data_IF_153034445808
#
_entry.id   IF_153034445808
#
_cell.length_a   1.000
_cell.length_b   1.000
_cell.length_c   1.000
_cell.angle_alpha   90.00
_cell.angle_beta   90.00
_cell.angle_gamma   90.00
#
_symmetry.space_group_name_H-M   'P 1'
#
loop_
_entity.id
_entity.type
_entity.pdbx_description
1 polymer ?
#
# COMPACT_ATOMS: atom_id res chain seq x y z
N UNK A 1 -10.89 -47.81 -42.58
CA UNK A 1 -11.38 -48.12 -41.66
C UNK A 1 -10.46 -47.62 -40.49
N UNK A 2 -10.89 -46.67 -38.82
CA UNK A 2 -12.05 -46.63 -39.05
C UNK A 2 -11.72 -45.30 -37.29
N UNK A 3 -11.99 -43.76 -38.02
CA UNK A 3 -12.92 -42.89 -37.41
C UNK A 3 -12.96 -43.39 -35.66
N UNK A 4 -12.49 -42.58 -35.18
CA UNK A 4 -12.55 -43.10 -33.58
C UNK A 4 -13.62 -42.48 -33.30
N UNK A 5 -14.60 -42.66 -32.05
CA UNK A 5 -16.26 -42.68 -31.82
C UNK A 5 -16.27 -41.51 -30.50
N UNK A 6 -16.18 -40.60 -31.17
CA UNK A 6 -16.40 -38.85 -30.55
C UNK A 6 -17.82 -38.19 -30.90
N UNK A 7 -18.44 -38.82 -31.55
CA UNK A 7 -20.03 -37.95 -31.71
C UNK A 7 -21.38 -38.74 -31.37
N UNK A 8 -21.08 -39.12 -30.10
CA UNK A 8 -22.11 -39.77 -29.16
C UNK A 8 -22.01 -38.84 -27.49
N UNK A 9 -22.22 -37.59 -27.84
CA UNK A 9 -22.46 -36.86 -26.41
C UNK A 9 -23.01 -35.34 -27.23
N UNK A 10 -24.08 -35.52 -27.89
CA UNK A 10 -24.89 -34.23 -28.36
C UNK A 10 -26.02 -34.20 -27.10
N UNK A 11 -26.12 -33.35 -26.42
CA UNK A 11 -26.56 -32.57 -24.76
C UNK A 11 -26.92 -31.75 -24.84
N UNK A 12 -28.21 -31.05 -25.09
CA UNK A 12 -29.28 -29.71 -24.40
C UNK A 12 -28.04 -28.27 -24.79
N UNK A 13 -28.44 -27.80 -25.60
CA UNK A 13 -28.89 -26.14 -25.37
C UNK A 13 -28.60 -25.60 -24.17
N UNK A 14 -27.75 -24.90 -23.71
CA UNK A 14 -27.61 -24.21 -22.98
C UNK A 14 -28.88 -23.03 -23.20
N UNK A 15 -30.09 -23.27 -22.08
CA UNK A 15 -31.43 -21.91 -22.14
C UNK A 15 -30.64 -20.60 -21.42
N UNK A 16 -30.89 -19.85 -22.22
CA UNK A 16 -30.28 -18.73 -21.85
C UNK A 16 -31.29 -18.32 -20.66
N UNK A 17 -30.33 -17.56 -19.38
CA UNK A 17 -30.90 -17.14 -18.31
C UNK A 17 -32.05 -16.01 -18.44
N UNK A 18 -33.47 -16.21 -18.87
CA UNK A 18 -34.08 -15.19 -18.88
C UNK A 18 -34.60 -14.92 -17.26
N UNK A 19 -33.81 -13.78 -16.73
CA UNK A 19 -33.61 -12.71 -15.70
C UNK A 19 -35.47 -12.73 -15.32
N UNK A 20 -36.74 -13.30 -14.84
CA UNK A 20 -37.63 -13.09 -15.17
C UNK A 20 -38.44 -14.28 -14.52
N UNK A 21 -38.21 -15.20 -13.74
CA UNK A 21 -38.65 -15.91 -13.00
C UNK A 21 -39.46 -15.34 -11.50
N UNK A 22 -41.32 -14.91 -11.59
CA UNK A 22 -41.71 -14.84 -10.45
C UNK A 22 -41.10 -15.28 -8.85
N UNK A 23 -40.61 -14.27 -8.25
CA UNK A 23 -40.55 -14.21 -6.28
C UNK A 23 -41.96 -14.39 -6.22
N UNK A 24 -42.17 -15.37 -4.93
CA UNK A 24 -43.94 -15.41 -4.42
C UNK A 24 -43.50 -13.99 -3.66
N UNK A 25 -45.04 -13.10 -3.95
CA UNK A 25 -45.70 -11.86 -3.47
C UNK A 25 -44.94 -11.96 -1.98
N UNK A 26 -43.93 -10.93 -1.83
CA UNK A 26 -43.60 -10.93 -0.53
C UNK A 26 -44.65 -9.86 0.42
N UNK A 27 -46.18 -10.19 0.29
CA UNK A 27 -47.12 -9.49 1.15
C UNK A 27 -47.21 -10.29 2.25
N UNK A 28 -47.11 -11.09 2.89
CA UNK A 28 -47.28 -11.01 4.41
C UNK A 28 -45.32 -12.01 4.61
N UNK A 29 -44.62 -11.18 5.38
CA UNK A 29 -43.21 -11.76 6.22
C UNK A 29 -43.49 -10.48 7.20
N UNK A 30 -44.04 -10.89 8.67
CA UNK A 30 -44.47 -9.48 9.45
C UNK A 30 -43.09 -9.42 10.16
N UNK A 31 -42.93 -8.08 10.45
CA UNK A 31 -41.47 -7.16 10.71
C UNK A 31 -40.62 -8.20 11.76
N UNK A 32 -41.31 -8.98 12.58
CA UNK A 32 -40.56 -10.45 13.57
C UNK A 32 -40.14 -10.84 12.97
N UNK A 33 -40.80 -11.74 11.96
CA UNK A 33 -40.20 -12.66 10.91
C UNK A 33 -38.78 -12.12 10.34
N UNK A 34 -38.82 -11.24 9.95
CA UNK A 34 -37.77 -10.44 8.88
C UNK A 34 -36.60 -10.34 9.74
N UNK A 35 -37.00 -10.07 11.56
CA UNK A 35 -36.03 -9.67 12.24
C UNK A 35 -35.23 -11.27 12.87
N UNK A 36 -35.98 -12.41 12.94
CA UNK A 36 -35.63 -13.67 13.23
C UNK A 36 -34.75 -13.96 12.32
N UNK A 37 -34.96 -13.90 10.84
CA UNK A 37 -34.25 -14.75 9.91
C UNK A 37 -32.70 -13.59 9.70
N UNK A 38 -32.72 -12.32 10.16
CA UNK A 38 -31.76 -11.50 10.27
C UNK A 38 -30.76 -12.02 11.66
N UNK A 39 -31.47 -12.19 12.42
CA UNK A 39 -30.72 -13.00 13.74
C UNK A 39 -30.15 -14.04 13.88
N UNK A 40 -31.10 -15.12 12.80
CA UNK A 40 -30.28 -16.40 11.98
C UNK A 40 -29.50 -16.38 11.54
N UNK A 41 -29.54 -15.45 10.23
CA UNK A 41 -28.34 -15.39 9.43
C UNK A 41 -27.09 -14.91 9.89
N UNK A 42 -27.17 -13.59 10.95
CA UNK A 42 -26.19 -12.88 11.56
C UNK A 42 -25.06 -14.11 12.69
N UNK A 43 -26.32 -15.17 12.94
CA UNK A 43 -25.49 -16.50 14.04
C UNK A 43 -24.54 -17.09 12.82
N UNK A 44 -25.66 -17.84 12.27
CA UNK A 44 -24.66 -18.60 10.87
C UNK A 44 -23.37 -18.29 10.30
N UNK A 45 -23.15 -16.87 9.91
CA UNK A 45 -22.08 -15.91 9.69
C UNK A 45 -20.82 -15.84 10.86
N UNK A 46 -21.55 -15.60 12.26
CA UNK A 46 -20.57 -16.11 13.56
C UNK A 46 -20.33 -17.23 13.48
N UNK A 47 -20.59 -18.28 13.25
CA UNK A 47 -20.31 -19.71 13.73
C UNK A 47 -19.44 -20.16 12.00
N UNK A 48 -19.57 -19.67 11.15
CA UNK A 48 -18.83 -20.06 9.86
C UNK A 48 -17.62 -19.55 9.93
N UNK A 49 -17.45 -18.12 10.67
CA UNK A 49 -15.90 -17.21 10.76
C UNK A 49 -15.43 -18.25 11.75
N UNK A 50 -15.80 -18.43 12.93
CA UNK A 50 -15.58 -19.01 13.89
C UNK A 50 -14.97 -20.53 13.09
N UNK A 51 -15.65 -21.05 12.46
CA UNK A 51 -14.96 -22.66 12.03
C UNK A 51 -13.69 -22.52 11.28
N UNK A 52 -13.98 -21.24 10.57
CA UNK A 52 -12.84 -21.10 9.61
C UNK A 52 -11.50 -20.96 10.40
N UNK A 53 -12.02 -20.06 11.32
CA UNK A 53 -10.72 -19.33 11.87
C UNK A 53 -10.13 -20.64 12.64
N UNK A 54 -10.64 -21.35 13.35
CA UNK A 54 -10.25 -22.65 14.28
C UNK A 54 -9.82 -23.71 13.19
N UNK A 55 -9.94 -23.70 11.76
CA UNK A 55 -9.48 -24.58 10.63
C UNK A 55 -7.74 -24.13 10.52
N UNK A 56 -7.96 -22.41 10.34
CA UNK A 56 -6.61 -21.70 10.38
C UNK A 56 -5.68 -22.33 10.97
N UNK A 57 -6.14 -21.90 12.46
CA UNK A 57 -5.76 -22.17 13.58
C UNK A 57 -4.85 -23.63 13.77
N UNK A 58 -5.55 -24.47 13.48
CA UNK A 58 -5.75 -26.11 12.99
C UNK A 58 -4.29 -26.37 12.01
N UNK A 59 -4.42 -25.84 11.07
CA UNK A 59 -3.27 -26.00 9.56
C UNK A 59 -2.25 -25.14 10.34
N UNK A 60 -2.15 -23.79 10.67
CA UNK A 60 -1.02 -23.02 11.52
C UNK A 60 -0.19 -24.58 12.27
N UNK A 61 -1.17 -24.49 13.51
CA UNK A 61 -0.33 -25.81 14.68
C UNK A 61 0.41 -26.67 13.82
N UNK A 62 -0.51 -27.55 12.24
CA UNK A 62 -0.28 -28.31 11.61
C UNK A 62 1.19 -28.19 11.47
N UNK A 63 1.16 -27.27 10.58
CA UNK A 63 2.66 -26.77 9.49
C UNK A 63 3.63 -26.17 10.26
N UNK A 64 3.29 -25.95 11.55
CA UNK A 64 4.49 -25.24 12.80
C UNK A 64 4.89 -26.59 13.53
N UNK A 65 4.44 -27.79 13.77
CA UNK A 65 4.82 -28.74 14.15
C UNK A 65 5.44 -29.78 12.90
N UNK A 66 5.26 -29.90 11.57
CA UNK A 66 5.65 -30.34 10.65
C UNK A 66 7.13 -29.84 10.36
N UNK A 67 7.44 -28.21 10.11
CA UNK A 67 8.26 -27.51 10.31
C UNK A 67 9.60 -28.23 11.16
N UNK A 68 8.97 -27.75 12.37
CA UNK A 68 9.94 -28.42 13.23
C UNK A 68 10.62 -29.80 13.47
N UNK A 69 9.59 -30.87 13.28
CA UNK A 69 9.81 -32.06 13.21
C UNK A 69 11.14 -31.99 12.04
N UNK A 70 10.87 -31.37 10.80
CA UNK A 70 11.96 -31.72 9.65
C UNK A 70 13.10 -30.70 10.21
N UNK A 71 13.12 -29.75 10.90
CA UNK A 71 14.71 -29.13 10.86
C UNK A 71 14.98 -30.38 12.10
N UNK A 72 14.37 -31.20 12.80
CA UNK A 72 14.75 -31.86 13.80
C UNK A 72 15.28 -32.64 13.30
N UNK A 73 14.90 -33.39 12.13
CA UNK A 73 15.40 -34.73 11.16
C UNK A 73 16.30 -34.20 10.39
N UNK A 74 16.42 -32.90 10.03
CA UNK A 74 18.01 -32.13 8.88
C UNK A 74 18.87 -32.57 10.27
N UNK A 75 18.51 -31.99 11.39
CA UNK A 75 20.13 -31.21 12.41
C UNK A 75 20.48 -32.49 12.52
N UNK A 76 19.70 -33.94 12.76
CA UNK A 76 20.42 -35.02 13.22
C UNK A 76 21.08 -35.95 12.15
N UNK A 77 20.39 -35.05 10.80
CA UNK A 77 21.18 -36.16 9.50
C UNK A 77 23.07 -35.48 9.51
N UNK A 78 22.67 -33.87 9.62
CA UNK A 78 23.81 -33.17 9.52
C UNK A 78 24.96 -34.01 10.65
N UNK A 79 24.18 -34.02 11.92
CA UNK A 79 25.36 -34.12 12.80
C UNK A 79 25.49 -35.76 12.96
N UNK A 80 24.34 -36.57 11.98
CA UNK A 80 25.13 -38.39 11.82
C UNK A 80 26.36 -38.23 10.66
N UNK A 81 26.07 -37.17 9.67
CA UNK A 81 26.81 -37.42 8.44
C UNK A 81 28.32 -36.56 9.38
N UNK A 82 28.38 -35.68 10.11
CA UNK A 82 29.33 -35.57 10.39
C UNK A 82 30.62 -35.74 11.40
N UNK A 83 29.65 -37.11 12.23
CA UNK A 83 30.52 -38.44 12.86
C UNK A 83 30.54 -39.41 11.83
N UNK A 84 30.19 -39.39 11.37
CA UNK A 84 30.80 -40.71 10.12
C UNK A 84 31.55 -40.01 9.18
N UNK A 85 31.70 -38.71 9.02
CA UNK A 85 33.37 -38.04 8.32
C UNK A 85 35.01 -37.93 9.21
N UNK A 86 34.14 -37.52 10.65
CA UNK A 86 35.16 -37.84 12.05
C UNK A 86 35.90 -39.13 11.97
N UNK A 87 35.02 -39.90 12.03
CA UNK A 87 35.44 -41.37 12.05
C UNK A 87 35.89 -42.19 11.03
N UNK A 88 35.49 -42.02 9.90
CA UNK A 88 36.42 -41.93 8.55
C UNK A 88 37.86 -41.16 8.66
N UNK A 89 38.09 -40.32 9.18
CA UNK A 89 39.23 -39.35 9.52
C UNK A 89 40.22 -40.00 10.30
N UNK A 90 39.26 -40.36 11.04
CA UNK A 90 40.25 -41.16 12.62
C UNK A 90 40.38 -42.56 12.23
N UNK A 91 39.95 -43.06 11.00
CA UNK A 91 40.16 -44.58 10.81
C UNK A 91 41.33 -44.27 9.84
N UNK A 92 41.20 -43.37 8.43
CA UNK A 92 42.47 -43.70 7.86
C UNK A 92 43.80 -42.95 8.11
N UNK A 93 43.84 -41.82 9.54
CA UNK A 93 44.79 -42.11 10.28
C UNK A 93 45.41 -42.66 10.80
N UNK A 94 44.79 -43.60 11.58
CA UNK A 94 45.15 -44.78 12.33
C UNK A 94 45.74 -46.03 11.39
N UNK A 95 45.21 -46.37 10.46
CA UNK A 95 46.01 -47.41 9.06
C UNK A 95 47.01 -46.57 9.03
N UNK A 96 47.12 -45.20 8.07
CA UNK A 96 48.28 -44.62 7.85
C UNK A 96 49.53 -44.94 9.02
N UNK A 97 49.30 -44.53 10.14
CA UNK A 97 50.16 -44.71 10.88
C UNK A 97 50.85 -45.82 11.76
N UNK A 98 50.03 -46.99 11.34
CA UNK A 98 50.39 -48.56 11.29
C UNK A 98 50.92 -48.84 10.19
N UNK A 99 50.44 -48.48 8.93
CA UNK A 99 51.75 -48.83 7.66
C UNK A 99 52.70 -48.46 7.86
N UNK A 100 52.84 -46.97 8.68
CA UNK A 100 54.33 -46.36 8.49
C UNK A 100 54.90 -47.34 9.87
N UNK A 101 54.35 -47.36 10.60
CA UNK A 101 55.22 -48.24 11.79
C UNK A 101 55.72 -49.29 11.15
N UNK A 102 55.04 -50.67 10.13
CA UNK A 102 55.66 -51.62 9.67
C UNK A 102 56.50 -51.52 8.93
N UNK A 103 56.14 -50.27 7.65
CA UNK A 103 57.01 -49.55 7.01
C UNK A 103 59.07 -49.98 7.74
N UNK A 104 58.84 -48.61 8.44
CA UNK A 104 60.01 -48.52 9.85
C UNK A 104 60.68 -49.57 10.18
N UNK A 105 59.66 -50.68 10.67
CA UNK A 105 60.04 -51.93 10.99
C UNK A 105 60.93 -52.90 10.36
N UNK A 106 60.14 -52.50 9.16
CA UNK A 106 61.28 -53.50 7.51
C UNK A 106 62.34 -52.90 7.19
N UNK A 107 62.83 -51.82 7.94
CA UNK A 107 64.13 -51.51 7.56
C UNK A 107 64.26 -50.34 6.62
N UNK A 108 63.05 -50.20 5.96
CA UNK A 108 62.74 -49.17 4.88
C UNK A 108 62.56 -47.52 5.22
N UNK A 109 62.74 -46.20 4.84
CA UNK A 109 62.46 -45.07 5.33
C UNK A 109 61.07 -44.66 4.94
N UNK A 110 59.98 -44.29 5.90
CA UNK A 110 58.84 -44.16 4.95
C UNK A 110 58.55 -42.61 4.76
N UNK A 111 57.97 -43.00 3.67
CA UNK A 111 57.37 -41.92 2.65
C UNK A 111 56.58 -40.38 3.38
N UNK A 112 56.39 -39.45 2.66
CA UNK A 112 55.82 -38.55 3.11
C UNK A 112 54.02 -38.80 3.54
N UNK A 113 53.60 -38.09 4.44
CA UNK A 113 52.48 -38.20 5.48
C UNK A 113 51.55 -37.70 4.47
N UNK A 114 50.58 -38.84 3.92
CA UNK A 114 49.37 -38.47 3.10
C UNK A 114 47.92 -37.97 3.50
N UNK A 115 47.71 -38.39 5.17
CA UNK A 115 46.64 -38.08 5.62
C UNK A 115 47.44 -36.99 7.28
N UNK A 116 46.98 -36.03 6.96
CA UNK A 116 46.79 -34.91 8.12
C UNK A 116 46.77 -35.51 9.47
N UNK A 117 47.15 -34.42 10.86
CA UNK A 117 46.30 -34.97 11.78
C UNK A 117 45.33 -34.14 12.57
N UNK A 118 44.01 -34.74 12.50
CA UNK A 118 42.96 -33.98 12.68
C UNK A 118 43.01 -32.61 13.46
N UNK A 119 43.17 -31.72 13.21
CA UNK A 119 43.45 -30.06 13.93
C UNK A 119 42.51 -30.00 15.28
N UNK A 120 42.87 -30.01 16.56
CA UNK A 120 42.46 -29.30 17.69
C UNK A 120 42.46 -27.99 17.19
N UNK A 121 41.57 -27.24 16.92
CA UNK A 121 41.54 -25.83 16.64
C UNK A 121 41.27 -24.75 17.45
N UNK A 122 42.38 -24.03 17.95
CA UNK A 122 42.50 -23.12 18.57
C UNK A 122 42.11 -21.89 18.23
N UNK A 123 40.93 -21.35 18.24
CA UNK A 123 40.17 -19.64 17.72
C UNK A 123 41.04 -18.99 17.97
N UNK A 124 42.19 -18.71 18.36
CA UNK A 124 43.29 -17.61 18.52
C UNK A 124 44.73 -17.19 17.25
N UNK A 125 44.85 -17.86 16.45
CA UNK A 125 45.47 -17.72 15.23
C UNK A 125 44.98 -17.77 14.00
N UNK A 126 43.68 -17.37 12.98
CA UNK A 126 43.34 -17.15 12.26
C UNK A 126 42.51 -15.64 12.08
N UNK A 127 43.62 -14.92 11.64
CA UNK A 127 42.83 -13.47 11.15
C UNK A 127 41.20 -13.61 10.53
N UNK A 128 40.86 -12.56 9.92
CA UNK A 128 39.38 -12.98 9.51
C UNK A 128 39.51 -13.06 7.89
N UNK A 129 40.79 -12.75 7.52
CA UNK A 129 41.09 -13.44 6.08
C UNK A 129 40.93 -14.49 5.76
N UNK A 130 41.72 -15.54 7.04
CA UNK A 130 41.95 -16.95 6.83
C UNK A 130 40.90 -17.74 7.29
N UNK A 131 39.61 -16.72 7.86
CA UNK A 131 37.85 -17.56 8.12
C UNK A 131 36.93 -17.09 6.44
N UNK A 132 36.71 -18.38 6.12
CA UNK A 132 35.86 -19.08 4.96
C UNK A 132 34.49 -18.16 4.94
N UNK A 133 34.41 -17.86 6.69
CA UNK A 133 32.85 -17.75 6.93
C UNK A 133 32.84 -15.93 7.12
N UNK A 134 34.18 -15.45 7.62
CA UNK A 134 34.32 -14.00 7.53
C UNK A 134 34.25 -13.29 6.10
N UNK A 135 34.97 -14.08 5.40
CA UNK A 135 34.74 -13.59 4.07
C UNK A 135 33.18 -13.37 3.20
N UNK A 136 32.60 -14.52 3.56
CA UNK A 136 31.46 -14.68 3.32
C UNK A 136 30.14 -13.71 3.87
N UNK A 137 30.76 -13.39 5.23
CA UNK A 137 29.70 -12.28 5.42
C UNK A 137 30.38 -11.51 5.25
N UNK A 138 31.59 -10.78 5.38
CA UNK A 138 31.64 -9.43 4.22
C UNK A 138 31.09 -9.25 2.85
N UNK A 139 31.28 -10.24 2.28
CA UNK A 139 30.26 -10.00 0.59
C UNK A 139 29.29 -10.35 1.16
N UNK A 140 28.26 -10.97 1.63
CA UNK A 140 26.75 -10.97 2.07
C UNK A 140 26.14 -9.84 3.03
N UNK A 141 26.99 -9.01 3.11
CA UNK A 141 26.76 -7.80 4.12
C UNK A 141 26.94 -6.71 2.82
N UNK A 142 28.25 -6.76 2.18
CA UNK A 142 28.26 -5.50 1.12
C UNK A 142 27.02 -5.68 0.10
N UNK A 143 26.87 -7.09 -0.30
CA UNK A 143 25.89 -7.54 -1.42
C UNK A 143 24.37 -6.61 -0.85
N UNK A 144 24.14 -6.79 0.66
CA UNK A 144 22.85 -6.50 1.22
C UNK A 144 22.66 -4.77 1.37
N UNK A 145 23.52 -4.04 2.06
CA UNK A 145 24.21 -2.85 1.61
C UNK A 145 23.63 -2.47 0.22
N UNK A 146 24.29 -2.70 -1.29
CA UNK A 146 24.05 -2.23 -1.83
C UNK A 146 22.73 -2.66 -2.68
N UNK A 147 22.44 -3.98 -2.60
CA UNK A 147 20.94 -4.18 -2.92
C UNK A 147 19.47 -3.08 -2.69
N UNK A 148 20.34 -3.09 -0.57
CA UNK A 148 19.41 -2.16 0.20
C UNK A 148 19.32 -1.29 -0.14
N UNK A 149 20.54 -0.36 -0.57
CA UNK A 149 20.86 0.63 -1.22
C UNK A 149 19.92 0.96 -2.43
N UNK A 150 20.27 0.35 -3.51
CA UNK A 150 19.45 0.35 -4.96
C UNK A 150 17.88 0.52 -4.58
N UNK A 151 17.47 -0.14 -4.17
CA UNK A 151 16.34 -0.71 -4.23
C UNK A 151 15.59 0.42 -2.90
N UNK A 152 16.03 1.01 -2.27
CA UNK A 152 15.73 2.09 -1.40
C UNK A 152 15.47 3.46 -2.16
N UNK A 153 15.66 3.59 -3.13
CA UNK A 153 15.45 4.96 -4.11
C UNK A 153 14.29 5.21 -3.89
N UNK A 154 14.07 6.62 -2.83
CA UNK A 154 12.86 7.15 -3.20
C UNK A 154 12.62 8.37 -4.14
N UNK A 155 11.34 8.47 -4.74
CA UNK A 155 10.61 10.01 -5.33
C UNK A 155 10.00 9.64 -6.45
N UNK A 156 9.84 8.68 -7.41
CA UNK A 156 9.07 8.51 -8.63
C UNK A 156 10.02 9.10 -9.58
N UNK A 157 10.31 9.38 -11.28
CA UNK A 157 10.44 9.53 -11.88
C UNK A 157 9.53 10.89 -12.08
N UNK A 158 10.16 11.58 -12.64
CA UNK A 158 9.15 13.13 -13.09
C UNK A 158 8.08 12.72 -13.64
N UNK A 159 8.06 11.65 -14.29
CA UNK A 159 6.75 11.39 -14.96
C UNK A 159 5.59 10.70 -13.93
N UNK A 160 6.29 10.20 -13.07
CA UNK A 160 5.32 10.26 -11.94
C UNK A 160 4.68 11.20 -11.11
N UNK A 161 5.52 11.97 -10.69
CA UNK A 161 5.20 13.42 -10.06
C UNK A 161 4.39 14.31 -11.21
N UNK A 162 4.58 14.37 -12.22
CA UNK A 162 3.69 14.62 -13.44
C UNK A 162 2.18 14.56 -12.82
N UNK A 163 2.14 12.84 -13.23
CA UNK A 163 0.45 11.64 -12.73
C UNK A 163 -0.09 12.61 -11.63
N UNK A 164 1.19 12.58 -10.27
CA UNK A 164 0.46 12.85 -9.17
C UNK A 164 -0.33 14.17 -9.18
N UNK A 165 0.39 14.87 -9.99
CA UNK A 165 -0.29 16.75 -10.61
C UNK A 165 -1.57 16.66 -11.04
N UNK A 166 -1.70 15.77 -12.51
CA UNK A 166 -2.55 15.33 -13.28
C UNK A 166 -3.67 14.98 -12.63
N UNK A 167 -3.70 13.66 -12.02
CA UNK A 167 -4.44 13.10 -11.28
C UNK A 167 -5.34 13.95 -9.80
N UNK A 168 -4.40 14.83 -9.08
CA UNK A 168 -4.64 16.04 -8.39
C UNK A 168 -5.88 16.64 -9.04
N UNK A 169 -5.16 17.46 -9.85
CA UNK A 169 -5.99 18.31 -10.86
C UNK A 169 -7.43 17.96 -11.28
N UNK A 170 -7.21 16.82 -12.32
CA UNK A 170 -8.45 15.73 -12.22
C UNK A 170 -9.78 15.67 -11.43
N UNK A 171 -9.30 15.20 -10.29
CA UNK A 171 -10.06 15.09 -9.08
C UNK A 171 -10.66 16.29 -9.04
N UNK A 172 -10.44 17.45 -8.70
CA UNK A 172 -11.01 18.55 -8.17
C UNK A 172 -11.34 19.18 -9.15
N UNK A 173 -11.31 19.02 -10.58
CA UNK A 173 -12.37 19.28 -11.97
C UNK A 173 -13.48 18.59 -11.68
N UNK A 174 -12.99 17.01 -11.25
CA UNK A 174 -14.71 16.44 -10.93
C UNK A 174 -15.28 16.54 -10.22
N UNK A 175 -14.59 17.04 -8.74
CA UNK A 175 -15.39 17.43 -7.77
C UNK A 175 -16.37 18.68 -7.99
N UNK A 176 -15.64 19.46 -8.77
CA UNK A 176 -16.02 20.92 -9.45
C UNK A 176 -17.51 20.61 -10.30
N UNK A 177 -17.34 19.17 -11.09
CA UNK A 177 -18.32 18.69 -12.07
C UNK A 177 -19.68 18.57 -11.20
N UNK A 178 -19.64 17.39 -10.33
CA UNK A 178 -20.64 17.36 -9.43
C UNK A 178 -20.96 18.42 -8.65
N UNK A 179 -20.47 19.19 -8.07
CA UNK A 179 -21.06 20.53 -7.84
C UNK A 179 -21.56 21.51 -8.50
N UNK A 180 -21.31 21.37 -9.65
CA UNK A 180 -21.81 21.69 -10.73
C UNK A 180 -23.28 21.19 -10.94
N UNK A 181 -23.18 20.15 -11.29
CA UNK A 181 -25.04 19.36 -11.33
C UNK A 181 -25.56 19.26 -9.75
N UNK A 182 -24.81 19.44 -9.10
CA UNK A 182 -26.02 19.97 -7.79
C UNK A 182 -26.31 21.39 -8.07
N UNK A 183 -25.49 22.57 -8.38
CA UNK A 183 -26.30 23.73 -8.84
C UNK A 183 -27.74 23.62 -9.66
N UNK A 184 -27.21 22.85 -10.79
CA UNK A 184 -28.05 22.65 -11.91
C UNK A 184 -29.82 21.85 -10.90
N UNK A 185 -29.89 21.00 -10.18
CA UNK A 185 -30.91 20.52 -9.86
C UNK A 185 -31.37 21.38 -8.58
N UNK A 186 -30.70 22.01 -8.07
CA UNK A 186 -31.16 23.12 -6.93
C UNK A 186 -32.34 23.80 -7.16
N UNK A 187 -31.19 24.99 -8.68
CA UNK A 187 -31.85 25.18 -9.33
C UNK A 187 -33.08 24.76 -10.03
N UNK A 188 -33.17 23.95 -10.89
CA UNK A 188 -34.59 22.85 -11.38
C UNK A 188 -35.80 23.08 -10.38
N UNK A 189 -35.10 22.54 -8.75
CA UNK A 189 -36.29 22.13 -8.35
C UNK A 189 -36.60 23.62 -7.30
N UNK A 190 -36.12 24.56 -7.71
CA UNK A 190 -36.59 25.77 -7.62
C UNK A 190 -37.31 26.38 -8.76
N UNK A 191 -37.60 25.78 -9.27
CA UNK A 191 -37.98 26.51 -10.66
C UNK A 191 -37.54 27.88 -10.91
N UNK A 192 -35.78 27.91 -11.30
CA UNK A 192 -34.98 28.14 -12.02
C UNK A 192 -34.82 27.73 -13.25
N UNK A 193 -34.51 28.95 -14.54
CA UNK A 193 -33.94 28.37 -15.92
C UNK A 193 -32.82 28.17 -15.69
N UNK A 194 -32.31 27.15 -15.79
CA UNK A 194 -30.68 26.39 -16.09
C UNK A 194 -30.46 26.35 -17.82
N UNK A 195 -29.73 27.28 -18.16
CA UNK A 195 -29.28 27.23 -19.69
C UNK A 195 -28.18 26.85 -20.09
N UNK A 196 -27.62 25.94 -20.81
CA UNK A 196 -26.67 25.32 -21.54
C UNK A 196 -25.88 26.74 -21.52
N UNK A 197 -24.34 26.65 -21.99
CA UNK A 197 -23.21 27.37 -22.52
C UNK A 197 -23.89 27.68 -23.67
N UNK A 198 -23.11 28.78 -24.35
CA UNK A 198 -23.19 29.47 -25.37
C UNK A 198 -22.78 28.36 -26.67
N UNK A 199 -22.12 26.80 -26.36
CA UNK A 199 -21.72 25.92 -27.16
C UNK A 199 -22.67 24.65 -27.63
N UNK A 200 -23.57 25.08 -26.38
CA UNK A 200 -24.99 24.17 -25.95
C UNK A 200 -24.83 23.06 -24.67
N UNK A 201 -23.14 23.51 -24.09
CA UNK A 201 -22.64 22.05 -23.22
C UNK A 201 -23.09 22.68 -21.78
N UNK A 202 -23.65 21.41 -20.81
CA UNK A 202 -23.61 21.96 -19.62
C UNK A 202 -22.50 21.98 -18.87
N UNK A 203 -22.97 22.79 -17.78
CA UNK A 203 -21.72 23.82 -17.12
C UNK A 203 -20.77 22.44 -16.36
N UNK A 204 -21.46 21.19 -15.78
CA UNK A 204 -20.91 20.27 -15.31
C UNK A 204 -20.07 19.38 -16.39
N UNK A 205 -21.06 19.22 -17.37
CA UNK A 205 -20.10 18.38 -18.33
C UNK A 205 -18.82 18.89 -19.11
N UNK A 206 -18.81 20.29 -19.19
CA UNK A 206 -17.85 20.75 -19.82
C UNK A 206 -16.32 20.66 -18.51
N UNK A 207 -16.64 20.60 -17.17
CA UNK A 207 -16.06 20.23 -16.17
C UNK A 207 -15.54 18.75 -16.43
N UNK A 208 -16.18 17.96 -16.36
CA UNK A 208 -15.68 16.44 -16.82
C UNK A 208 -15.18 16.06 -18.00
N UNK A 209 -15.20 17.19 -19.20
CA UNK A 209 -14.36 16.89 -20.71
C UNK A 209 -12.99 17.25 -19.94
N UNK A 210 -12.92 18.52 -19.59
CA UNK A 210 -11.50 19.07 -18.93
C UNK A 210 -10.78 18.26 -18.11
N UNK A 211 -11.88 17.69 -17.30
CA UNK A 211 -11.12 16.50 -16.03
C UNK A 211 -10.29 15.58 -16.75
N UNK A 212 -10.79 14.78 -17.38
CA UNK A 212 -11.02 13.62 -18.81
C UNK A 212 -9.48 14.09 -19.75
N UNK A 213 -9.67 15.18 -20.28
CA UNK A 213 -8.46 15.79 -20.72
C UNK A 213 -7.06 16.09 -20.14
N UNK A 214 -7.09 15.84 -19.17
CA UNK A 214 -6.08 16.21 -17.48
C UNK A 214 -5.54 15.28 -17.50
N UNK A 215 -6.85 14.01 -16.99
CA UNK A 215 -6.31 12.48 -16.58
C UNK A 215 -6.68 11.71 -17.67
N UNK A 216 -6.17 11.26 -18.52
CA UNK A 216 -6.93 10.35 -19.82
C UNK A 216 -7.40 8.84 -19.03
N UNK A 217 -8.15 8.15 -19.75
CA UNK A 217 -8.86 7.05 -19.40
C UNK A 217 -10.14 7.08 -18.41
N UNK A 218 -10.48 7.98 -17.88
CA UNK A 218 -11.64 8.69 -17.93
C UNK A 218 -12.83 8.87 -18.45
N UNK A 219 -12.71 8.65 -20.29
CA UNK A 219 -13.39 9.45 -20.74
C UNK A 219 -15.01 8.61 -21.02
N UNK A 220 -14.83 7.26 -20.07
CA UNK A 220 -16.21 6.51 -20.02
C UNK A 220 -17.58 7.44 -18.89
N UNK A 221 -16.55 8.16 -17.82
CA UNK A 221 -17.32 8.89 -17.13
C UNK A 221 -17.99 10.02 -17.23
N UNK A 222 -17.01 10.66 -18.59
CA UNK A 222 -17.40 12.19 -19.16
C UNK A 222 -18.61 12.15 -20.05
N UNK A 223 -18.56 11.04 -20.70
CA UNK A 223 -19.54 10.65 -21.42
C UNK A 223 -21.06 10.51 -20.63
N UNK A 224 -20.97 9.89 -19.51
CA UNK A 224 -22.11 9.18 -19.15
C UNK A 224 -22.63 10.22 -18.42
N UNK A 225 -21.79 11.62 -17.82
CA UNK A 225 -22.06 12.80 -17.41
C UNK A 225 -22.96 13.36 -18.56
N UNK A 226 -22.23 13.34 -19.65
CA UNK A 226 -23.36 14.00 -20.43
C UNK A 226 -24.92 13.57 -20.90
N UNK A 227 -24.34 12.21 -20.67
CA UNK A 227 -25.87 11.56 -21.24
C UNK A 227 -26.81 11.84 -20.02
N UNK A 228 -26.34 11.53 -18.81
CA UNK A 228 -27.34 11.76 -17.60
C UNK A 228 -27.62 13.16 -17.73
N UNK A 229 -26.84 14.13 -17.63
CA UNK A 229 -27.32 15.85 -17.51
C UNK A 229 -28.06 16.01 -18.46
N UNK A 230 -27.93 15.86 -19.72
CA UNK A 230 -28.69 16.30 -21.03
C UNK A 230 -30.33 15.47 -20.77
N UNK A 231 -30.66 14.06 -20.13
CA UNK A 231 -31.62 13.62 -19.43
C UNK A 231 -32.26 14.20 -18.32
N UNK A 232 -31.31 14.49 -17.72
CA UNK A 232 -31.84 15.36 -16.19
C UNK A 232 -32.60 16.52 -16.97
N UNK A 233 -32.20 17.56 -17.17
CA UNK A 233 -32.51 18.59 -17.82
C UNK A 233 -33.27 18.44 -18.73
N UNK A 234 -33.78 17.92 -19.53
CA UNK A 234 -35.13 17.93 -20.73
C UNK A 234 -36.48 18.16 -20.32
N UNK A 235 -36.91 18.91 -21.19
CA UNK A 235 -38.23 19.32 -20.46
C UNK A 235 -39.32 18.24 -20.23
N UNK A 236 -39.12 16.80 -20.80
CA UNK A 236 -40.11 15.98 -20.44
C UNK A 236 -39.67 14.68 -19.35
N UNK A 237 -38.54 15.40 -18.45
CA UNK A 237 -38.15 14.76 -17.88
C UNK A 237 -38.66 14.51 -16.34
N UNK A 238 -39.12 14.02 -15.71
CA UNK A 238 -40.04 14.45 -14.01
C UNK A 238 -39.25 14.23 -12.91
N UNK A 239 -39.53 15.17 -12.30
CA UNK A 239 -38.76 15.38 -11.42
C UNK A 239 -37.89 14.33 -10.68
N UNK A 240 -38.52 13.40 -9.61
CA UNK A 240 -37.94 12.15 -9.23
C UNK A 240 -37.07 11.46 -10.05
N UNK A 241 -36.73 10.93 -11.53
CA UNK A 241 -36.19 10.86 -12.73
C UNK A 241 -34.85 11.88 -12.72
N UNK A 242 -35.07 13.12 -12.55
CA UNK A 242 -34.29 14.28 -12.74
C UNK A 242 -33.11 13.99 -11.42
N UNK A 243 -34.03 13.52 -10.38
CA UNK A 243 -32.88 13.81 -8.96
C UNK A 243 -32.96 12.19 -8.87
N UNK A 244 -32.93 11.43 -9.87
CA UNK A 244 -32.30 10.19 -9.91
C UNK A 244 -31.10 10.29 -10.55
N UNK A 245 -30.77 10.91 -12.01
CA UNK A 245 -29.95 10.83 -12.77
C UNK A 245 -28.57 11.96 -11.93
N UNK A 246 -29.20 13.08 -11.17
CA UNK A 246 -28.22 14.05 -10.97
C UNK A 246 -27.72 12.99 -9.84
N UNK A 247 -28.46 12.36 -8.50
CA UNK A 247 -27.88 11.47 -7.49
C UNK A 247 -26.66 10.48 -8.53
N UNK A 248 -26.95 10.00 -9.33
CA UNK A 248 -25.88 8.88 -10.53
C UNK A 248 -24.94 10.00 -10.52
N UNK A 249 -24.67 11.19 -11.43
CA UNK A 249 -23.99 12.10 -11.78
C UNK A 249 -22.79 12.68 -10.67
N UNK A 250 -23.63 13.15 -9.41
CA UNK A 250 -23.36 13.55 -8.54
C UNK A 250 -22.35 12.35 -7.96
N UNK A 251 -22.70 11.12 -7.69
CA UNK A 251 -21.71 9.75 -7.11
C UNK A 251 -20.39 10.20 -8.48
N UNK A 252 -21.20 9.61 -9.36
CA UNK A 252 -19.89 9.39 -10.52
C UNK A 252 -18.49 10.50 -10.61
N UNK A 253 -19.29 11.44 -10.16
CA UNK A 253 -18.12 12.74 -9.90
C UNK A 253 -16.77 12.70 -8.99
N UNK A 254 -17.48 11.75 -8.04
CA UNK A 254 -16.40 11.54 -6.67
C UNK A 254 -15.95 10.15 -7.01
N UNK A 255 -16.39 9.03 -7.80
CA UNK A 255 -15.87 7.99 -8.31
C UNK A 255 -14.93 7.97 -9.25
N UNK A 256 -14.98 9.35 -9.93
CA UNK A 256 -14.33 9.23 -11.63
C UNK A 256 -12.73 9.31 -10.80
N UNK A 257 -11.99 10.08 -10.52
CA UNK A 257 -10.85 9.95 -9.87
C UNK A 257 -11.19 9.70 -8.15
N UNK A 258 -10.52 8.29 -7.73
CA UNK A 258 -10.63 8.41 -6.52
C UNK A 258 -9.57 8.89 -5.65
N UNK A 259 -10.04 9.02 -4.04
CA UNK A 259 -9.72 9.71 -3.47
C UNK A 259 -7.30 9.05 -2.97
N UNK A 260 -8.02 7.76 -3.32
CA UNK A 260 -6.69 7.13 -3.33
C UNK A 260 -6.05 6.88 -4.08
N UNK A 261 -6.07 7.60 -5.54
CA UNK A 261 -5.53 7.41 -6.51
C UNK A 261 -4.06 7.85 -6.09
N UNK A 262 -4.22 9.07 -5.69
CA UNK A 262 -2.74 10.05 -5.32
C UNK A 262 -1.83 8.64 -4.84
N UNK A 263 -2.70 8.49 -3.57
CA UNK A 263 -2.22 7.47 -2.34
C UNK A 263 -1.41 6.14 -2.94
N UNK A 264 -1.89 5.52 -4.27
CA UNK A 264 -1.57 4.33 -4.55
C UNK A 264 0.00 5.13 -5.46
N UNK A 265 -0.71 6.31 -6.20
CA UNK A 265 1.09 6.43 -6.79
C UNK A 265 2.05 7.04 -6.05
N UNK A 266 1.91 7.59 -4.98
CA UNK A 266 2.66 7.95 -3.91
C UNK A 266 3.04 6.78 -3.17
N UNK A 267 2.45 5.46 -2.89
CA UNK A 267 2.68 4.11 -2.37
C UNK A 267 3.95 3.39 -3.61
N UNK A 268 3.53 3.49 -4.79
CA UNK A 268 4.19 2.91 -5.78
C UNK A 268 4.58 3.48 -6.17
N UNK A 269 5.24 4.87 -6.36
CA UNK A 269 6.54 5.76 -6.12
C UNK A 269 7.43 6.09 -4.77
N UNK A 270 7.18 5.77 -3.39
CA UNK A 270 7.76 5.57 -2.50
C UNK A 270 8.82 4.50 -2.43
N UNK A 271 9.70 5.13 -1.97
CA UNK A 271 11.53 4.28 -2.16
C UNK A 271 10.89 3.35 -1.13
N UNK A 272 12.10 2.61 -0.60
CA UNK A 272 12.29 1.16 0.18
C UNK A 272 11.18 0.85 0.79
N UNK A 273 10.64 -0.63 -0.25
CA UNK A 273 9.30 -1.32 1.19
C UNK A 273 10.35 -1.94 1.57
N UNK A 274 9.72 -2.99 2.59
CA UNK A 274 10.02 -3.41 3.77
C UNK A 274 10.99 -4.05 3.46
N UNK A 275 11.42 -4.79 2.39
CA UNK A 275 12.03 -5.37 2.29
C UNK A 275 13.92 -4.82 1.88
N UNK A 276 13.51 -3.16 1.66
CA UNK A 276 14.59 -2.96 1.21
C UNK A 276 15.16 -2.29 2.54
N UNK A 277 14.58 -1.79 3.78
CA UNK A 277 15.03 -1.62 5.13
C UNK A 277 15.71 -3.27 5.74
N UNK A 278 15.00 -4.05 5.50
CA UNK A 278 15.44 -5.32 5.92
C UNK A 278 16.76 -5.91 5.51
N UNK A 279 16.98 -5.75 4.34
CA UNK A 279 19.02 -5.45 3.33
C UNK A 279 19.57 -4.68 4.11
N UNK A 280 18.82 -3.12 4.46
CA UNK A 280 19.99 -2.43 5.17
C UNK A 280 20.45 -2.81 6.30
N UNK A 281 19.19 -2.64 7.01
CA UNK A 281 19.58 -3.58 8.17
C UNK A 281 20.52 -4.78 8.97
N UNK A 282 20.48 -5.38 7.58
CA UNK A 282 21.15 -6.86 7.63
C UNK A 282 22.41 -6.50 7.29
N UNK A 283 22.56 -5.27 6.34
CA UNK A 283 23.55 -4.74 6.14
C UNK A 283 24.44 -4.47 7.35
N UNK A 284 23.71 -3.26 7.92
CA UNK A 284 24.67 -3.42 9.33
C UNK A 284 24.99 -4.00 10.30
N UNK A 285 24.14 -4.82 11.03
CA UNK A 285 24.20 -5.87 11.43
C UNK A 285 25.45 -6.89 11.25
N UNK A 286 25.84 -7.06 9.74
CA UNK A 286 27.15 -7.57 9.39
C UNK A 286 28.21 -7.19 9.67
N UNK A 287 28.05 -5.65 9.12
CA UNK A 287 28.67 -4.47 9.58
C UNK A 287 29.36 -4.59 11.06
N UNK A 288 28.58 -5.05 12.20
CA UNK A 288 28.95 -5.16 13.34
C UNK A 288 29.28 -6.56 13.87
N UNK A 289 28.93 -7.40 13.62
CA UNK A 289 29.19 -8.95 13.18
C UNK A 289 31.08 -8.92 12.99
N UNK A 290 31.42 -8.25 11.98
CA UNK A 290 32.75 -8.10 11.46
C UNK A 290 33.67 -7.34 12.57
N UNK A 291 33.07 -6.25 13.18
CA UNK A 291 33.52 -5.54 13.95
C UNK A 291 34.16 -6.09 15.34
N UNK A 292 33.13 -7.02 16.09
CA UNK A 292 32.81 -8.05 16.99
C UNK A 292 34.25 -9.08 17.07
N UNK A 293 34.22 -9.72 15.16
CA UNK A 293 35.07 -10.56 15.01
C UNK A 293 36.47 -10.35 15.12
N UNK A 294 36.77 -8.93 14.63
CA UNK A 294 37.85 -8.29 14.23
C UNK A 294 38.40 -7.88 15.79
N UNK A 295 37.56 -7.12 17.07
CA UNK A 295 38.17 -7.45 18.47
C UNK A 295 38.49 -8.29 19.33
N UNK A 296 37.53 -9.59 18.90
CA UNK A 296 38.16 -11.31 19.45
C UNK A 296 39.03 -11.73 19.07
N UNK A 297 39.19 -11.36 17.43
CA UNK A 297 40.32 -12.21 16.79
C UNK A 297 41.64 -11.06 17.19
N UNK A 298 41.66 -10.49 17.60
CA UNK A 298 42.68 -8.81 18.24
C UNK A 298 43.16 -8.51 17.10
N UNK A 299 42.23 -8.28 16.00
CA UNK A 299 43.04 -6.91 15.11
C UNK A 299 42.59 -5.82 15.38
N UNK A 300 43.09 -5.35 16.26
CA UNK A 300 43.50 -3.94 15.98
C UNK A 300 43.22 -2.67 15.28
N UNK A 301 44.12 -3.17 14.47
CA UNK A 301 44.50 -2.36 12.71
C UNK A 301 42.85 -2.63 12.00
N UNK A 302 42.01 -3.59 11.85
CA UNK A 302 40.72 -3.52 11.17
C UNK A 302 39.44 -3.10 12.01
N UNK A 303 39.48 -3.34 13.29
CA UNK A 303 38.50 -2.31 14.06
C UNK A 303 37.98 -0.48 13.69
N UNK A 304 39.10 -0.08 13.98
CA UNK A 304 38.67 1.36 13.54
C UNK A 304 37.79 1.63 12.37
N UNK A 305 38.38 1.03 11.30
CA UNK A 305 37.98 1.07 10.13
C UNK A 305 36.72 0.30 9.91
N UNK A 306 36.26 -1.31 10.67
CA UNK A 306 35.00 -1.74 10.20
C UNK A 306 34.25 -0.70 11.30
N UNK A 307 34.68 0.09 12.27
CA UNK A 307 33.72 1.15 13.32
C UNK A 307 33.50 2.13 12.47
N UNK A 308 34.26 2.90 11.13
CA UNK A 308 33.92 4.04 10.37
C UNK A 308 32.77 3.06 9.49
N UNK A 309 32.95 2.44 8.87
CA UNK A 309 32.23 1.35 7.95
C UNK A 309 30.48 1.60 8.27
N UNK A 310 30.65 0.96 9.70
CA UNK A 310 29.42 0.81 10.56
C UNK A 310 28.44 1.90 10.89
N UNK A 311 29.51 3.39 11.27
CA UNK A 311 29.13 4.66 11.37
C UNK A 311 28.15 5.34 10.00
N UNK A 312 28.93 4.99 8.32
CA UNK A 312 28.73 5.08 7.03
C UNK A 312 27.65 4.98 6.84
N UNK A 313 26.98 3.43 7.00
CA UNK A 313 26.12 2.39 6.85
C UNK A 313 24.39 3.03 7.54
N UNK A 314 24.82 3.36 8.93
CA UNK A 314 24.39 3.97 9.81
C UNK A 314 23.52 5.07 9.28
N UNK A 315 24.50 5.67 9.02
CA UNK A 315 23.99 7.26 8.19
C UNK A 315 23.74 7.02 7.20
N UNK A 316 23.78 6.31 6.44
CA UNK A 316 22.93 6.12 5.06
C UNK A 316 21.42 5.75 5.51
N UNK A 317 21.56 4.68 6.19
CA UNK A 317 20.03 4.33 6.82
C UNK A 317 19.16 5.22 7.31
N UNK A 318 19.92 6.46 7.96
CA UNK A 318 19.39 7.31 8.46
C UNK A 318 18.94 8.26 8.16
N UNK A 319 19.38 8.85 6.55
CA UNK A 319 18.86 9.60 5.63
C UNK A 319 18.33 8.93 4.59
N UNK A 320 18.17 7.62 4.33
CA UNK A 320 16.51 7.28 3.66
C UNK A 320 15.34 6.49 4.44
N UNK A 321 15.93 6.77 5.92
CA UNK A 321 14.39 6.84 6.74
C UNK A 321 13.77 7.69 7.12
N UNK A 322 15.16 9.34 7.15
CA UNK A 322 14.12 10.51 6.76
C UNK A 322 13.80 11.20 6.13
N UNK A 323 13.88 11.07 4.82
CA UNK A 323 13.45 11.20 3.18
C UNK A 323 11.73 10.58 3.29
N UNK A 324 11.83 9.28 3.75
CA UNK A 324 10.55 8.24 3.67
C UNK A 324 9.81 8.90 4.71
N UNK A 325 9.86 9.52 5.83
CA UNK A 325 9.35 9.84 6.93
C UNK A 325 8.45 11.01 6.14
N UNK A 326 9.41 12.50 5.49
CA UNK A 326 8.55 13.23 5.06
C UNK A 326 8.00 12.98 3.97
N UNK A 327 8.16 12.18 3.30
CA UNK A 327 7.45 11.67 2.05
C UNK A 327 5.94 11.21 2.79
N UNK A 328 5.93 10.48 3.76
CA UNK A 328 4.92 10.04 4.75
C UNK A 328 3.94 11.27 5.24
N UNK A 329 4.94 12.47 5.53
CA UNK A 329 4.33 13.38 6.44
C UNK A 329 3.67 14.32 5.56
N UNK A 330 3.78 14.52 4.20
CA UNK A 330 3.42 15.14 3.15
C UNK A 330 2.57 14.39 2.69
N UNK A 331 2.46 13.28 2.24
CA UNK A 331 1.42 12.37 1.67
C UNK A 331 -0.18 13.00 2.60
N UNK A 332 0.15 12.26 3.88
CA UNK A 332 -0.99 12.22 4.92
C UNK A 332 -1.00 13.44 5.22
N UNK A 333 -0.60 15.27 4.51
CA UNK A 333 -1.03 16.36 4.80
C UNK A 333 -1.58 16.84 3.13
N UNK A 334 -1.57 15.88 2.33
CA UNK A 334 -2.07 15.97 0.82
C UNK A 334 -3.64 15.07 1.22
N UNK A 335 -3.32 13.82 1.47
CA UNK A 335 -4.85 13.32 1.69
C UNK A 335 -5.68 14.02 3.09
N UNK A 336 -5.49 14.65 4.34
CA UNK A 336 -6.35 14.88 4.98
C UNK A 336 -6.98 16.79 4.14
N UNK A 337 -5.93 17.24 3.00
CA UNK A 337 -6.92 17.97 2.23
C UNK A 337 -7.73 17.86 1.49
N UNK A 338 -7.69 16.74 0.67
CA UNK A 338 -8.43 15.65 0.01
C UNK A 338 -9.86 15.26 0.38
N UNK A 339 -9.29 14.96 1.61
CA UNK A 339 -10.67 14.29 2.45
C UNK A 339 -11.28 15.59 2.81
N UNK A 340 -10.83 16.36 3.16
CA UNK A 340 -11.76 18.10 3.33
C UNK A 340 -12.71 18.65 2.63
N UNK A 341 -12.41 18.08 1.01
CA UNK A 341 -13.19 18.39 0.00
C UNK A 341 -13.93 17.02 -0.47
N UNK A 342 -13.62 15.99 -0.43
CA UNK A 342 -14.64 14.69 -0.20
C UNK A 342 -15.76 15.04 0.55
N UNK A 343 -15.16 15.00 2.10
CA UNK A 343 -16.47 15.13 3.12
C UNK A 343 -17.64 16.24 3.00
N UNK A 344 -17.22 17.65 2.57
CA UNK A 344 -18.19 18.35 1.66
C UNK A 344 -19.17 18.28 0.79
N UNK A 345 -18.65 17.71 -0.07
CA UNK A 345 -18.53 17.37 -1.20
C UNK A 345 -19.86 15.84 -0.79
N UNK A 346 -19.45 15.04 -0.66
CA UNK A 346 -20.37 14.10 -0.06
C UNK A 346 -21.91 13.49 0.67
N UNK A 347 -21.09 14.92 1.74
CA UNK A 347 -22.42 15.77 2.23
C UNK A 347 -23.25 16.26 1.89
N UNK A 348 -23.07 17.25 1.05
CA UNK A 348 -24.16 17.91 0.04
C UNK A 348 -24.95 17.29 -0.62
N UNK A 349 -24.18 16.14 -1.47
CA UNK A 349 -25.17 15.39 -1.88
C UNK A 349 -25.65 14.17 -0.65
N UNK A 350 -25.44 13.93 0.28
CA UNK A 350 -26.68 13.26 1.19
C UNK A 350 -27.42 14.52 1.93
N UNK A 351 -26.97 15.67 2.26
CA UNK A 351 -28.11 17.05 2.35
C UNK A 351 -29.17 17.02 1.57
N UNK A 352 -28.58 17.50 0.22
CA UNK A 352 -30.11 17.20 -1.18
C UNK A 352 -30.58 16.07 -1.17
N UNK A 353 -30.04 14.86 -1.20
CA UNK A 353 -30.80 13.55 -1.29
C UNK A 353 -31.91 13.85 0.41
N UNK A 354 -31.52 14.12 1.60
CA UNK A 354 -32.85 14.47 2.68
C UNK A 354 -33.72 15.48 2.17
N UNK A 355 -33.07 16.95 1.34
CA UNK A 355 -34.43 17.34 0.99
C UNK A 355 -35.11 17.05 0.15
N UNK A 356 -34.76 16.26 -0.91
CA UNK A 356 -35.58 15.89 -1.86
C UNK A 356 -36.16 15.06 -1.70
N UNK A 357 -35.90 14.45 -0.46
CA UNK A 357 -37.11 12.64 -0.67
C UNK A 357 -36.86 11.35 -1.01
N UNK A 358 -35.05 11.48 -1.10
CA UNK A 358 -34.72 10.35 -2.37
C UNK A 358 -34.01 9.27 -1.01
N UNK A 359 -33.41 10.15 -0.47
CA UNK A 359 -32.52 9.27 0.35
C UNK A 359 -33.28 7.77 1.08
N UNK A 360 -32.60 6.57 1.01
CA UNK A 360 -32.94 5.45 0.97
C UNK A 360 -32.52 5.29 2.38
N UNK A 361 -31.55 6.33 3.46
CA UNK A 361 -31.35 5.98 5.18
C UNK A 361 -32.04 6.20 5.88
N UNK A 362 -32.54 5.30 6.73
CA UNK A 362 -33.41 5.62 8.26
C UNK A 362 -33.36 6.83 8.77
N UNK A 363 -31.36 7.04 8.66
CA UNK A 363 -30.86 7.86 9.28
C UNK A 363 -31.52 9.03 9.44
N UNK A 364 -31.41 9.09 8.01
CA UNK A 364 -31.62 11.05 7.15
C UNK A 364 -32.91 11.31 7.43
N UNK A 365 -33.66 10.52 7.99
CA UNK A 365 -35.24 10.77 8.19
C UNK A 365 -35.32 11.44 9.53
N UNK A 366 -34.52 11.30 10.53
CA UNK A 366 -34.77 11.60 11.81
C UNK A 366 -34.35 13.07 11.57
N UNK A 367 -35.23 14.19 12.90
CA UNK A 367 -35.00 15.34 12.95
C UNK A 367 -33.38 15.51 13.71
N UNK A 368 -32.95 14.65 14.21
CA UNK A 368 -31.51 15.02 14.43
C UNK A 368 -30.64 14.94 13.29
N UNK A 369 -30.86 14.80 11.94
CA UNK A 369 -29.80 14.51 10.79
C UNK A 369 -29.46 16.11 10.43
N UNK A 370 -29.90 17.01 10.76
CA UNK A 370 -29.43 18.54 10.33
C UNK A 370 -28.49 19.07 11.54
N UNK A 371 -28.89 18.74 12.72
CA UNK A 371 -28.08 19.18 13.97
C UNK A 371 -26.96 18.64 14.69
N UNK A 372 -27.33 17.02 14.38
CA UNK A 372 -26.01 16.04 15.40
C UNK A 372 -26.05 15.01 14.21
N UNK A 373 -25.65 15.15 13.36
CA UNK A 373 -24.80 14.10 12.13
C UNK A 373 -23.44 13.85 12.25
N UNK A 374 -23.38 12.37 12.79
CA UNK A 374 -22.46 11.84 13.10
C UNK A 374 -21.59 11.48 12.07
N UNK A 375 -21.98 11.65 10.69
CA UNK A 375 -20.93 11.07 9.77
C UNK A 375 -20.80 12.79 9.12
N UNK A 376 -21.11 13.77 9.55
CA UNK A 376 -20.60 15.46 9.00
C UNK A 376 -19.73 15.65 10.47
N UNK A 377 -18.49 15.72 10.19
CA UNK A 377 -17.07 15.98 11.40
C UNK A 377 -17.50 17.60 11.03
N UNK A 378 -17.72 18.36 11.96
CA UNK A 378 -18.03 19.64 12.32
C UNK A 378 -16.41 20.26 12.06
N UNK A 379 -15.24 19.82 12.00
CA UNK A 379 -13.80 20.23 12.31
C UNK A 379 -13.26 20.50 10.55
N UNK A 380 -13.99 20.28 9.31
CA UNK A 380 -13.45 20.55 8.09
C UNK A 380 -13.23 22.12 8.46
N UNK A 381 -12.15 22.79 8.25
CA UNK A 381 -11.97 23.82 8.41
C UNK A 381 -12.68 24.91 7.10
N UNK A 382 -13.02 25.98 7.70
CA UNK A 382 -13.63 26.95 6.52
C UNK A 382 -14.82 26.41 6.43
N UNK A 383 -15.86 25.64 7.06
CA UNK A 383 -17.25 25.09 6.65
C UNK A 383 -18.03 26.04 7.14
N UNK A 384 -17.87 27.06 7.96
CA UNK A 384 -19.04 28.13 8.67
C UNK A 384 -20.26 28.40 7.42
N UNK A 385 -19.91 28.99 6.53
CA UNK A 385 -21.40 29.14 5.35
C UNK A 385 -21.71 28.04 5.33
N UNK A 386 -21.00 26.63 4.88
CA UNK A 386 -21.87 25.76 4.67
C UNK A 386 -22.74 25.10 5.80
N UNK A 387 -22.30 25.35 7.29
CA UNK A 387 -22.86 24.63 8.72
C UNK A 387 -24.22 25.70 8.70
N UNK A 388 -24.09 27.18 8.09
CA UNK A 388 -24.72 28.36 8.46
C UNK A 388 -25.96 27.69 7.57
N UNK A 389 -25.81 27.38 6.01
CA UNK A 389 -26.68 27.02 5.57
C UNK A 389 -27.28 25.35 5.81
N UNK A 390 -27.03 24.49 6.11
CA UNK A 390 -27.81 23.79 6.95
C UNK A 390 -28.58 23.68 8.23
N UNK A 391 -28.01 25.02 9.09
CA UNK A 391 -29.47 25.69 9.73
C UNK A 391 -30.10 26.10 9.35
N UNK A 392 -29.72 27.10 8.31
CA UNK A 392 -31.22 27.69 7.40
C UNK A 392 -32.10 26.61 6.59
N UNK A 393 -31.14 25.66 6.53
CA UNK A 393 -32.68 24.22 5.59
C UNK A 393 -33.52 23.68 6.55
N UNK A 394 -32.73 23.32 7.93
CA UNK A 394 -33.61 22.87 9.17
C UNK A 394 -34.58 23.65 9.35
N UNK A 395 -34.13 24.82 9.63
CA UNK A 395 -35.40 26.03 9.56
C UNK A 395 -36.46 26.35 8.47
N UNK A 396 -35.81 26.02 7.38
CA UNK A 396 -37.12 25.74 5.75
C UNK A 396 -37.65 24.83 5.45
N UNK A 397 -37.37 23.62 6.49
CA UNK A 397 -38.18 22.25 6.80
C UNK A 397 -39.52 22.76 7.35
N UNK A 398 -39.62 24.02 8.17
CA UNK A 398 -40.48 23.60 8.71
C UNK A 398 -41.93 24.80 8.25
N UNK A 399 -41.18 26.00 7.30
CA UNK A 399 -41.49 26.98 6.36
C UNK A 399 -42.71 26.15 5.26
N UNK A 400 -42.41 24.73 4.57
CA UNK A 400 -42.66 24.12 3.59
C UNK A 400 -41.69 24.64 1.79
N UNK A 401 -42.38 23.97 0.93
CA UNK A 401 -41.60 23.10 -0.11
C UNK A 401 -40.86 24.80 -1.07
N UNK A 402 -41.33 25.68 -0.88
CA UNK A 402 -40.70 27.12 -1.61
C UNK A 402 -39.63 27.63 -0.84
N UNK A 403 -39.50 27.67 0.79
CA UNK A 403 -38.64 27.78 1.61
C UNK A 403 -37.33 26.72 1.38
N UNK A 404 -37.79 25.15 0.97
CA UNK A 404 -36.68 24.09 1.49
C UNK A 404 -36.16 24.44 0.18
N UNK A 405 -36.37 24.67 -1.20
CA UNK A 405 -36.23 24.90 -2.53
C UNK A 405 -35.31 26.42 -2.80
N UNK A 406 -35.53 27.09 -1.65
CA UNK A 406 -34.73 28.53 -1.77
C UNK A 406 -32.85 28.03 -0.84
N UNK A 407 -33.34 27.17 0.41
CA UNK A 407 -32.71 26.86 1.13
C UNK A 407 -31.66 26.01 0.53
N UNK A 408 -32.16 24.93 -0.43
CA UNK A 408 -31.52 24.50 -1.31
C UNK A 408 -30.29 24.77 -2.43
N UNK A 409 -30.81 25.43 -2.55
CA UNK A 409 -29.85 26.30 -3.46
C UNK A 409 -28.45 27.40 -2.71
N UNK A 410 -29.42 27.89 -1.33
CA UNK A 410 -28.07 28.15 -0.34
C UNK A 410 -26.97 27.36 0.43
N UNK A 411 -27.48 25.95 0.37
CA UNK A 411 -26.67 24.81 0.93
C UNK A 411 -25.60 24.59 -0.49
N UNK A 412 -26.15 24.43 -1.82
CA UNK A 412 -24.91 24.33 -2.57
C UNK A 412 -24.00 25.45 -3.06
N UNK A 413 -24.62 27.21 -2.66
CA UNK A 413 -23.29 27.75 -2.58
C UNK A 413 -22.71 28.05 -1.48
N UNK A 414 -23.54 27.62 -0.29
CA UNK A 414 -22.59 27.42 1.12
C UNK A 414 -21.12 26.27 0.63
N UNK A 415 -21.63 25.13 0.16
CA UNK A 415 -20.71 24.07 -0.26
C UNK A 415 -19.54 24.31 -1.13
N UNK A 416 -20.35 25.06 -2.30
CA UNK A 416 -19.11 25.84 -3.21
C UNK A 416 -17.75 26.30 -2.72
N UNK A 417 -18.68 27.46 -2.12
CA UNK A 417 -17.52 28.85 -0.96
C UNK A 417 -16.03 27.86 0.00
N UNK A 418 -17.26 26.69 0.44
CA UNK A 418 -15.85 26.09 1.10
C UNK A 418 -15.50 24.90 0.24
N UNK A 419 -15.46 24.59 -0.73
CA UNK A 419 -14.59 23.74 -1.65
C UNK A 419 -13.66 24.75 -2.31
N UNK A 420 -14.18 25.51 -2.97
CA UNK A 420 -13.17 26.18 -3.73
C UNK A 420 -12.23 26.94 -2.57
N UNK A 421 -12.62 27.38 -1.31
CA UNK A 421 -12.05 27.97 0.24
C UNK A 421 -11.21 26.87 0.29
N UNK A 422 -10.85 25.59 -0.01
CA UNK A 422 -10.23 24.47 0.34
C UNK A 422 -9.09 24.48 -0.47
N UNK A 423 -9.36 24.22 -1.91
CA UNK A 423 -8.78 23.95 -3.45
C UNK A 423 -6.90 24.40 -3.23
N UNK A 424 -7.04 25.73 -2.70
CA UNK A 424 -5.53 25.98 -2.30
C UNK A 424 -4.71 25.63 -1.61
N UNK A 425 -5.64 25.31 -0.08
CA UNK A 425 -4.89 24.44 0.70
C UNK A 425 -4.32 23.06 -0.07
N UNK A 426 -5.38 22.26 -0.69
CA UNK A 426 -4.79 21.09 -1.34
C UNK A 426 -3.48 21.12 -2.41
N UNK A 427 -3.74 22.51 -3.38
CA UNK A 427 -2.81 22.75 -4.22
C UNK A 427 -1.22 23.24 -3.34
N UNK A 428 -1.04 23.35 -2.32
CA UNK A 428 -0.23 23.47 -1.55
C UNK A 428 0.54 22.66 -0.65
N UNK A 429 -0.96 21.28 -0.53
CA UNK A 429 -0.65 20.27 0.30
C UNK A 429 0.27 19.39 -1.20
N UNK A 430 -0.19 19.45 -2.09
CA UNK A 430 0.42 18.80 -3.54
C UNK A 430 1.48 19.44 -4.14
N UNK A 431 2.02 20.96 -4.41
CA UNK A 431 3.42 21.41 -3.79
C UNK A 431 3.89 20.88 -3.01
N UNK A 432 4.02 20.51 -1.71
CA UNK A 432 4.86 20.07 -0.73
C UNK A 432 5.20 18.82 -1.14
N UNK A 433 3.99 17.70 -1.24
CA UNK A 433 4.24 16.35 -1.80
C UNK A 433 5.69 16.73 -2.75
N UNK A 434 4.85 16.85 -3.93
CA UNK A 434 6.12 16.98 -5.21
C UNK A 434 7.02 17.55 -4.68
N UNK A 435 7.15 18.32 -3.94
CA UNK A 435 8.53 19.12 -3.72
C UNK A 435 10.10 18.50 -3.02
N UNK A 436 9.02 17.34 -1.84
CA UNK A 436 9.74 16.51 -0.77
C UNK A 436 9.88 15.40 -2.14
N UNK A 437 8.72 14.83 -2.47
CA UNK A 437 9.07 13.51 -3.26
C UNK A 437 10.67 13.79 -4.56
N UNK A 438 10.75 15.19 -4.92
CA UNK A 438 11.85 15.40 -5.79
C UNK A 438 13.15 16.27 -4.87
N UNK A 439 13.02 16.41 -3.22
CA UNK A 439 14.10 16.17 -2.58
C UNK A 439 14.82 15.27 -1.75
N UNK A 440 13.66 14.29 -2.12
CA UNK A 440 14.22 13.10 -1.58
C UNK A 440 15.35 12.26 -2.02
N UNK A 441 15.27 12.86 -3.58
CA UNK A 441 16.58 12.25 -4.76
C UNK A 441 17.45 12.91 -4.23
N UNK A 442 17.81 14.17 -3.51
CA UNK A 442 18.69 14.70 -3.61
C UNK A 442 19.65 14.28 -2.69
N UNK A 443 18.78 13.91 -1.26
CA UNK A 443 19.32 13.28 -0.30
C UNK A 443 19.65 11.85 -0.08
N UNK A 444 19.10 10.89 -1.29
CA UNK A 444 19.28 9.60 -1.57
C UNK A 444 20.73 9.64 -2.33
N UNK A 445 20.67 10.62 -2.80
CA UNK A 445 22.54 10.66 -3.47
C UNK A 445 23.85 10.63 -2.49
N UNK A 446 23.12 11.33 -1.34
CA UNK A 446 24.26 11.40 -0.37
C UNK A 446 24.02 9.62 0.80
N UNK A 447 22.56 9.37 0.99
CA UNK A 447 22.97 7.85 1.22
C UNK A 447 23.65 6.86 0.28
N UNK A 448 23.15 7.24 -0.76
CA UNK A 448 23.76 6.13 -1.49
C UNK A 448 25.65 6.49 -1.57
N UNK A 449 26.34 7.71 -1.32
CA UNK A 449 27.33 7.99 -1.03
C UNK A 449 27.94 7.42 0.49
N UNK A 450 27.53 7.48 1.47
CA UNK A 450 27.61 7.00 2.61
C UNK A 450 27.26 5.08 2.93
N UNK A 451 26.59 4.87 1.82
CA UNK A 451 26.67 3.43 1.87
C UNK A 451 26.93 3.13 1.13
N UNK A 452 27.47 3.54 -0.17
CA UNK A 452 28.61 2.88 -0.84
C UNK A 452 30.59 2.84 -0.27
N UNK A 453 30.13 4.39 0.60
CA UNK A 453 31.29 3.99 1.36
C UNK A 453 31.50 3.21 2.32
N UNK A 454 30.78 2.94 3.24
CA UNK A 454 30.57 2.13 4.01
C UNK A 454 31.25 0.61 3.49
N UNK A 455 30.46 0.15 2.17
CA UNK A 455 31.14 -1.13 1.84
C UNK A 455 32.36 -1.42 1.30
N UNK A 456 33.06 -0.03 0.82
CA UNK A 456 34.77 0.23 0.20
C UNK A 456 35.35 0.29 1.75
N UNK A 457 34.96 0.72 2.54
CA UNK A 457 35.91 1.25 4.15
C UNK A 457 35.63 -0.06 4.36
N UNK A 458 34.49 -0.74 4.76
CA UNK A 458 34.59 -2.20 4.79
C UNK A 458 35.22 -3.53 4.89
N UNK A 459 35.21 -3.24 3.07
CA UNK A 459 36.01 -4.35 2.30
C UNK A 459 37.87 -3.88 2.74
N UNK A 460 38.16 -2.75 2.75
CA UNK A 460 39.39 -2.39 3.34
C UNK A 460 39.74 -3.21 4.61
N UNK A 461 39.20 -3.04 5.85
CA UNK A 461 38.37 -3.43 6.81
C UNK A 461 39.07 -4.59 6.96
N UNK A 462 38.50 -5.46 6.34
CA UNK A 462 38.51 -6.88 6.43
C UNK A 462 39.69 -7.33 5.44
N UNK A 463 40.27 -6.49 4.30
CA UNK A 463 41.68 -7.04 4.13
C UNK A 463 42.80 -6.84 4.82
N UNK A 464 42.37 -5.10 5.79
CA UNK A 464 43.95 -4.98 6.50
C UNK A 464 43.90 -6.23 7.86
N UNK A 465 42.91 -7.01 7.83
CA UNK A 465 42.85 -8.31 9.08
C UNK A 465 43.94 -8.97 8.84
N UNK A 466 44.64 -8.93 7.06
CA UNK A 466 45.37 -9.95 6.97
C UNK A 466 47.14 -10.03 7.48
N UNK A 467 47.23 -10.54 8.88
CA UNK A 467 48.60 -10.21 9.72
C UNK A 467 49.85 -10.03 8.72
N UNK A 468 50.31 -9.40 9.46
CA UNK A 468 51.48 -9.25 9.58
C UNK A 468 52.45 -10.54 10.12
N UNK A 469 52.73 -11.39 9.39
CA UNK A 469 52.82 -12.74 9.78
C UNK A 469 54.02 -13.30 9.39
N UNK A 470 55.52 -12.33 9.59
CA UNK A 470 56.58 -12.20 9.26
C UNK A 470 57.91 -12.20 8.02
N UNK A 471 58.25 -10.81 8.42
CA UNK A 471 59.38 -10.42 8.05
C UNK A 471 60.36 -10.68 9.37
N UNK A 472 61.33 -11.11 9.33
CA UNK A 472 62.78 -11.66 10.17
C UNK A 472 62.68 -11.47 11.94
#
# INVERSE_FOLDING_TARGET
MSSTDEDARRGDERPMLIIGEDRPDVEDTTPEELRRQREEAQREIAEARRRAQEEIERKRREAERELAELERAKEREIARRQRELDEAERTLYKRETRLRRQVSASGETPKARLVEKPPRVPLSQKGLRRSSRALTVAAATGVALVVGLFTAAPGGGPDVRTEIVDTDRSRVLWLQSGLAADEMIAQRMAGRDVTPEADGTWPNVRLAQEASAVYPGRDFYADRAEESTARMMAEGTSDVRALTLWSEVHREAGYAVGPWEVEDLVEEARGPDGWSYLLLGAGVLGLVALAVLALVGRSWVALPVLVVATGLAVAALSVVAAGDVEVRGAAAAHEAADDALDEVHDQLGRDLEVTYGISTSSYTQRPEFWTDDPFYVDEVPGAQTYLAARQDMADALEQGEQAVAEAAVGLVDGARETIEGQVPALESARGRLVGTMAGSRSDWGLGLGLGLGAVVVGAAGVALSGGRGRTE
#
